data_IF_265370747964
#
_entry.id   IF_265370747964
#
_cell.length_a   1.000
_cell.length_b   1.000
_cell.length_c   1.000
_cell.angle_alpha   90.00
_cell.angle_beta   90.00
_cell.angle_gamma   90.00
#
_symmetry.space_group_name_H-M   'P 1'
#
loop_
_entity.id
_entity.type
_entity.pdbx_description
1 polymer ?
#
# COMPACT_ATOMS: atom_id res chain seq x y z
N UNK A 1 4.08 -2.41 -4.47
CA UNK A 1 3.25 -2.49 -3.33
C UNK A 1 4.60 -2.83 -2.32
N UNK A 2 3.79 -2.24 -1.15
CA UNK A 2 4.69 -2.69 0.12
C UNK A 2 5.32 -3.93 0.04
N UNK A 3 6.65 -4.23 0.07
CA UNK A 3 7.34 -5.75 0.69
C UNK A 3 7.09 -5.93 1.84
N UNK A 4 6.29 -6.89 2.27
CA UNK A 4 5.99 -7.67 3.66
C UNK A 4 6.85 -9.00 3.95
N UNK A 5 7.09 -8.91 5.35
CA UNK A 5 7.92 -9.93 6.11
C UNK A 5 6.82 -10.26 7.32
N UNK A 6 6.49 -11.46 6.54
CA UNK A 6 5.57 -12.39 7.92
C UNK A 6 6.52 -12.72 8.99
N UNK A 7 5.59 -12.21 10.27
CA UNK A 7 6.57 -12.79 11.77
C UNK A 7 6.02 -14.06 11.89
N UNK A 8 6.54 -14.75 12.67
CA UNK A 8 6.01 -16.49 12.65
C UNK A 8 5.36 -16.63 13.86
N UNK A 9 4.35 -17.03 13.56
CA UNK A 9 2.65 -17.18 14.45
C UNK A 9 3.35 -17.92 15.34
N UNK A 10 3.55 -17.68 16.90
CA UNK A 10 2.95 -18.52 17.96
C UNK A 10 2.18 -19.49 18.05
N UNK A 11 2.00 -20.68 18.97
CA UNK A 11 0.93 -21.87 19.07
C UNK A 11 -0.53 -20.71 19.46
N UNK A 12 -0.23 -20.36 20.49
CA UNK A 12 -0.80 -19.83 21.56
C UNK A 12 -1.65 -18.47 20.65
N UNK A 13 -1.21 -17.57 19.68
CA UNK A 13 -1.83 -16.90 19.21
C UNK A 13 -2.61 -17.58 17.74
N UNK A 14 -2.23 -18.60 17.53
CA UNK A 14 -3.79 -19.41 16.31
C UNK A 14 -5.14 -19.29 16.58
N UNK A 15 -5.89 -19.13 17.49
CA UNK A 15 -7.03 -19.06 17.84
C UNK A 15 -7.19 -17.82 18.33
N UNK A 16 -6.88 -16.85 17.78
CA UNK A 16 -7.06 -15.22 17.58
C UNK A 16 -7.06 -14.75 16.42
N UNK A 17 -8.42 -13.64 16.17
CA UNK A 17 -8.89 -13.33 15.11
C UNK A 17 -7.62 -12.87 13.99
N UNK A 18 -7.37 -13.46 12.77
CA UNK A 18 -6.25 -13.53 11.90
C UNK A 18 -6.60 -11.69 11.11
N UNK A 19 -7.80 -11.30 11.56
CA UNK A 19 -7.64 -9.52 11.12
C UNK A 19 -7.02 -8.76 12.07
N UNK A 20 -6.96 -8.90 13.38
CA UNK A 20 -6.44 -7.94 14.47
C UNK A 20 -4.66 -8.91 14.73
N UNK A 21 -4.02 -10.10 14.29
CA UNK A 21 -2.72 -10.44 14.35
C UNK A 21 -2.41 -9.71 12.59
N UNK A 22 -3.03 -9.53 12.01
CA UNK A 22 -2.72 -8.88 10.52
C UNK A 22 -2.59 -7.84 10.64
N UNK A 23 -3.68 -6.67 11.23
CA UNK A 23 -3.28 -5.31 11.48
C UNK A 23 -2.25 -5.34 12.76
N UNK A 24 -1.72 -5.63 13.54
CA UNK A 24 -0.60 -5.83 14.36
C UNK A 24 0.70 -6.62 13.39
N UNK A 25 0.66 -7.50 12.46
CA UNK A 25 2.32 -7.60 12.14
C UNK A 25 1.99 -6.61 10.93
N UNK A 26 1.22 -6.22 10.31
CA UNK A 26 1.61 -5.60 9.13
C UNK A 26 0.61 -4.00 9.04
N UNK A 27 0.20 -3.35 10.24
CA UNK A 27 -0.73 -2.28 10.07
C UNK A 27 -1.96 -2.10 9.82
N UNK A 28 -2.64 -0.84 9.91
CA UNK A 28 -3.62 -0.69 9.37
C UNK A 28 -3.70 -0.06 7.90
N UNK A 29 -3.14 -1.55 7.12
CA UNK A 29 -3.23 -0.95 5.02
C UNK A 29 -3.60 -2.00 4.52
N UNK A 30 -4.26 -1.64 3.51
CA UNK A 30 -4.61 -3.06 2.35
C UNK A 30 -3.14 -3.10 1.84
N UNK A 31 -3.47 -4.57 1.95
CA UNK A 31 -1.64 -5.44 1.64
C UNK A 31 -1.29 -5.18 0.36
N UNK A 32 -2.39 -4.48 -0.83
CA UNK A 32 -2.06 -4.76 -2.53
C UNK A 32 -1.88 -2.90 -2.35
N UNK A 33 -3.08 -2.53 -2.36
CA UNK A 33 -3.12 -0.96 -3.25
C UNK A 33 -2.72 0.16 -1.75
N UNK A 34 -2.38 -0.64 -0.56
CA UNK A 34 -1.72 0.28 0.50
C UNK A 34 -2.82 1.75 0.90
N UNK A 35 -4.20 1.54 0.72
CA UNK A 35 -4.39 2.30 1.46
C UNK A 35 -4.43 2.22 2.92
N UNK A 36 -5.04 3.14 3.55
CA UNK A 36 -5.12 3.29 4.92
C UNK A 36 -7.02 2.57 5.53
N UNK A 37 -6.80 1.81 6.43
CA UNK A 37 -7.89 0.90 6.90
C UNK A 37 -8.89 1.85 7.74
N UNK A 38 -9.52 2.49 7.45
CA UNK A 38 -10.42 3.16 8.23
C UNK A 38 -11.76 2.95 8.97
N UNK A 39 -12.60 1.75 8.32
CA UNK A 39 -13.81 1.89 8.57
C UNK A 39 -13.79 -0.25 8.24
N UNK A 40 -14.04 -0.44 7.44
CA UNK A 40 -13.72 -2.01 6.97
C UNK A 40 -12.73 -2.78 6.83
N UNK A 41 -12.70 -3.84 6.98
CA UNK A 41 -11.53 -4.72 7.08
C UNK A 41 -11.70 -6.22 6.39
N UNK A 42 -10.74 -6.68 5.50
CA UNK A 42 -11.64 -8.20 4.84
C UNK A 42 -10.11 -8.88 4.94
N UNK A 43 -10.15 -9.95 5.88
CA UNK A 43 -9.19 -11.41 5.53
C UNK A 43 -9.34 -12.00 4.31
N UNK A 44 -8.42 -11.87 3.61
CA UNK A 44 -8.10 -12.30 2.15
C UNK A 44 -7.46 -14.02 2.25
N UNK A 45 -7.78 -14.68 1.73
CA UNK A 45 -6.98 -15.63 1.76
C UNK A 45 -6.47 -16.16 0.51
N UNK A 46 -5.16 -15.57 -0.02
CA UNK A 46 -4.23 -16.10 -1.27
C UNK A 46 -4.10 -18.03 -1.75
N UNK A 47 -4.59 -18.29 -1.09
CA UNK A 47 -4.76 -20.14 -1.47
C UNK A 47 -6.00 -20.05 -2.28
N UNK A 48 -6.82 -19.69 -1.60
CA UNK A 48 -8.55 -20.34 -2.14
C UNK A 48 -9.06 -18.83 -2.91
N UNK A 49 -8.55 -17.76 -3.11
CA UNK A 49 -8.89 -16.30 -3.32
C UNK A 49 -10.44 -16.40 -2.66
N UNK A 50 -10.61 -16.15 -1.27
CA UNK A 50 -11.85 -16.07 -0.52
C UNK A 50 -11.46 -15.34 0.24
N UNK A 51 -12.40 -14.55 0.92
CA UNK A 51 -12.68 -13.53 2.07
C UNK A 51 -12.96 -14.42 3.37
N UNK A 52 -12.15 -13.70 4.25
CA UNK A 52 -12.57 -14.79 5.18
C UNK A 52 -13.62 -13.91 6.11
N UNK A 53 -14.82 -13.89 6.88
CA UNK A 53 -15.37 -13.18 7.39
C UNK A 53 -15.53 -13.11 8.71
N UNK A 54 -15.42 -12.30 9.13
CA UNK A 54 -16.17 -12.11 11.15
C UNK A 54 -14.57 -12.27 12.06
N UNK A 55 -14.83 -11.96 12.99
CA UNK A 55 -13.99 -12.76 14.03
C UNK A 55 -13.28 -13.42 14.18
N UNK A 56 -14.16 -14.88 13.76
CA UNK A 56 -14.20 -16.23 13.98
C UNK A 56 -13.04 -16.76 12.59
N UNK A 57 -12.41 -15.90 11.61
CA UNK A 57 -11.23 -16.42 11.06
C UNK A 57 -10.32 -16.89 11.62
N UNK A 58 -10.07 -17.97 11.91
CA UNK A 58 -8.85 -18.77 12.22
C UNK A 58 -7.52 -18.24 11.77
N UNK A 59 -6.34 -17.75 12.42
CA UNK A 59 -4.92 -18.36 11.65
C UNK A 59 -4.70 -18.98 11.45
N UNK A 60 -4.89 -20.21 10.97
CA UNK A 60 -4.71 -21.62 10.27
C UNK A 60 -3.79 -21.36 9.25
N UNK A 61 -4.10 -20.39 8.17
CA UNK A 61 -3.50 -19.98 7.49
C UNK A 61 -2.82 -18.87 7.15
N UNK A 62 -2.25 -18.35 8.09
CA UNK A 62 -1.53 -17.24 8.45
C UNK A 62 -0.48 -16.65 6.86
N UNK A 63 0.09 -18.20 6.70
CA UNK A 63 1.13 -17.85 5.31
C UNK A 63 0.36 -17.14 3.92
N UNK A 64 -0.96 -17.37 4.08
CA UNK A 64 -1.80 -16.91 2.60
C UNK A 64 -2.53 -15.78 2.90
N UNK A 65 -2.72 -15.23 4.26
CA UNK A 65 -4.06 -14.29 4.75
C UNK A 65 -3.19 -12.59 4.63
N UNK A 66 -4.19 -12.11 3.80
CA UNK A 66 -4.00 -10.27 3.31
C UNK A 66 -4.96 -9.78 4.23
N UNK A 67 -5.03 -7.86 4.06
CA UNK A 67 -5.71 -7.70 4.13
C UNK A 67 -5.98 -6.81 3.21
N UNK A 68 -7.57 -6.72 2.94
CA UNK A 68 -8.00 -5.89 1.72
C UNK A 68 -8.78 -4.31 2.43
N UNK A 69 -8.57 -3.30 1.83
CA UNK A 69 -9.61 -2.31 1.62
C UNK A 69 -11.49 -2.80 1.05
N UNK A 70 -11.97 -1.71 1.22
CA UNK A 70 -13.14 -2.21 0.81
C UNK A 70 -13.11 -2.18 -1.07
N UNK A 71 -12.15 -1.07 -1.66
CA UNK A 71 -12.14 -1.11 -3.45
C UNK A 71 -11.50 -2.82 -3.45
N UNK A 72 -10.20 -3.17 -2.83
CA UNK A 72 -9.71 -4.27 -3.31
C UNK A 72 -10.38 -5.38 -3.23
N UNK A 73 -11.26 -5.67 -2.02
CA UNK A 73 -12.23 -6.77 -1.69
C UNK A 73 -13.53 -6.55 -3.07
N UNK A 74 -13.76 -5.29 -3.65
CA UNK A 74 -14.47 -5.45 -4.00
C UNK A 74 -14.86 -5.96 -5.55
N UNK A 75 -13.19 -5.30 -6.04
CA UNK A 75 -12.47 -5.52 -7.07
C UNK A 75 -12.28 -6.93 -7.57
N UNK A 76 -11.46 -7.92 -6.34
CA UNK A 76 -11.54 -9.11 -6.42
C UNK A 76 -12.63 -10.34 -6.17
N UNK A 77 -13.84 -10.02 -6.22
CA UNK A 77 -14.77 -10.49 -6.18
C UNK A 77 -15.57 -10.59 -7.58
N UNK A 78 -15.16 -9.23 -8.15
CA UNK A 78 -15.34 -9.40 -9.93
C UNK A 78 -14.59 -10.11 -10.82
N UNK A 79 -13.44 -10.64 -9.96
CA UNK A 79 -11.57 -10.51 -10.67
C UNK A 79 -11.98 -11.93 -11.35
N UNK A 80 -11.08 -12.55 -12.52
CA UNK A 80 -10.96 -13.70 -13.08
C UNK A 80 -10.56 -14.80 -12.33
N UNK A 81 -10.72 -15.85 -11.58
CA UNK A 81 -10.21 -16.56 -10.71
C UNK A 81 -9.49 -17.61 -11.43
N UNK A 82 -8.88 -17.39 -12.83
CA UNK A 82 -7.92 -17.87 -13.39
C UNK A 82 -6.63 -17.40 -12.92
N UNK A 83 -6.46 -15.89 -12.87
CA UNK A 83 -5.75 -15.17 -12.04
C UNK A 83 -4.96 -15.26 -10.55
N UNK A 84 -5.90 -15.99 -10.28
CA UNK A 84 -5.13 -15.93 -8.75
C UNK A 84 -4.29 -16.70 -8.34
N UNK A 85 -3.64 -17.97 -9.39
CA UNK A 85 -2.06 -18.47 -9.26
C UNK A 85 -1.05 -17.95 -10.00
N UNK A 86 -1.67 -16.59 -10.74
CA UNK A 86 -0.54 -15.63 -11.25
C UNK A 86 -0.53 -14.47 -10.22
N UNK A 87 -0.97 -14.65 -9.21
CA UNK A 87 -0.68 -13.13 -8.34
C UNK A 87 0.63 -12.77 -7.74
N UNK A 88 1.12 -11.70 -7.89
CA UNK A 88 2.02 -11.56 -7.11
C UNK A 88 1.82 -11.00 -5.91
N UNK A 89 2.14 -11.68 -4.69
CA UNK A 89 1.92 -11.39 -3.40
C UNK A 89 3.03 -10.49 -3.06
N UNK A 90 2.28 -9.47 -1.54
CA UNK A 90 3.30 -8.35 -1.07
C UNK A 90 4.87 -9.58 -0.08
N UNK A 91 4.41 -10.67 -0.11
CA UNK A 91 5.32 -11.51 0.76
C UNK A 91 6.22 -11.99 0.19
N UNK A 92 6.38 -12.31 -1.05
CA UNK A 92 7.45 -12.71 -2.35
C UNK A 92 8.79 -11.62 -2.32
N UNK A 93 9.50 -12.59 -2.99
CA UNK A 93 11.15 -11.47 -2.78
C UNK A 93 10.95 -10.82 -4.01
N UNK A 94 10.28 -10.96 -4.94
CA UNK A 94 9.95 -9.99 -6.39
C UNK A 94 9.66 -8.89 -5.84
N UNK A 95 9.16 -8.69 -4.95
CA UNK A 95 8.12 -7.04 -4.19
C UNK A 95 9.22 -6.05 -3.65
N UNK A 96 10.45 -7.05 -3.37
CA UNK A 96 11.57 -6.18 -3.13
C UNK A 96 11.91 -4.75 -3.86
N UNK A 97 12.67 -3.88 -3.12
CA UNK A 97 13.16 -2.69 -3.90
C UNK A 97 14.48 -2.46 -3.83
N UNK A 98 15.45 -3.38 -4.32
CA UNK A 98 17.11 -3.14 -4.01
C UNK A 98 17.36 -2.53 -5.11
N UNK A 99 18.11 -1.26 -4.85
CA UNK A 99 18.73 -0.89 -5.58
C UNK A 99 19.53 -0.41 -6.96
N UNK A 100 18.79 -0.04 -7.72
CA UNK A 100 19.37 0.26 -8.81
C UNK A 100 18.54 -1.45 -9.89
N UNK A 101 17.14 -2.20 -9.55
CA UNK A 101 17.00 -2.90 -10.10
C UNK A 101 15.51 -2.64 -11.03
N UNK A 102 15.26 -2.81 -11.80
CA UNK A 102 14.00 -2.81 -12.79
C UNK A 102 12.81 -3.62 -11.44
N UNK A 103 11.89 -2.67 -10.84
CA UNK A 103 10.83 -3.48 -10.32
C UNK A 103 9.39 -4.06 -10.90
N UNK A 104 9.26 -4.63 -10.67
CA UNK A 104 7.31 -5.27 -11.38
C UNK A 104 6.53 -4.34 -11.42
N UNK A 105 6.37 -3.33 -10.38
CA UNK A 105 5.31 -2.33 -10.01
C UNK A 105 5.96 -0.73 -10.18
N UNK A 106 5.83 0.02 -11.04
CA UNK A 106 6.34 1.12 -11.38
C UNK A 106 5.78 1.90 -11.04
N UNK A 107 5.89 3.28 -10.55
CA UNK A 107 4.29 4.38 -10.14
C UNK A 107 5.01 5.30 -10.88
N UNK A 108 3.81 6.06 -11.91
CA UNK A 108 4.26 7.36 -12.39
C UNK A 108 3.44 8.33 -12.15
N UNK A 109 3.34 9.55 -11.93
CA UNK A 109 2.52 10.49 -11.98
C UNK A 109 2.63 10.74 -13.77
N UNK A 110 1.32 10.76 -14.00
CA UNK A 110 0.92 10.94 -16.04
C UNK A 110 -0.44 11.91 -15.62
N UNK A 111 -0.69 12.30 -16.73
CA UNK A 111 -1.85 13.04 -17.21
C UNK A 111 -2.83 12.79 -17.72
N UNK A 112 -4.11 12.23 -17.60
CA UNK A 112 -4.97 11.51 -17.93
C UNK A 112 -6.08 12.44 -18.26
N UNK A 113 -7.41 11.66 -19.40
CA UNK A 113 -8.40 12.53 -19.30
C UNK A 113 -9.39 12.13 -18.12
N UNK A 114 -10.13 12.39 -17.46
CA UNK A 114 -11.00 12.50 -16.68
C UNK A 114 -12.59 12.44 -17.18
N UNK A 115 -13.06 11.62 -17.64
CA UNK A 115 -14.74 11.52 -18.20
C UNK A 115 -15.68 11.25 -17.40
N UNK A 116 -16.67 12.44 -17.10
CA UNK A 116 -18.04 11.69 -16.35
C UNK A 116 -19.18 11.45 -17.03
N UNK A 117 -19.35 10.50 -16.24
CA UNK A 117 -21.20 9.86 -17.01
C UNK A 117 -21.83 10.01 -16.56
N UNK A 118 -23.25 10.43 -17.18
CA UNK A 118 -24.32 10.82 -16.62
C UNK A 118 -24.99 9.08 -16.22
N UNK A 119 -26.44 9.28 -16.25
CA UNK A 119 -27.02 8.09 -15.84
C UNK A 119 -27.39 7.35 -17.33
N UNK A 120 -26.98 7.73 -18.11
CA UNK A 120 -27.50 7.07 -19.67
C UNK A 120 -26.10 7.13 -20.24
N UNK A 121 -25.16 7.23 -19.46
CA UNK A 121 -23.71 7.04 -19.46
C UNK A 121 -23.11 7.86 -20.76
N UNK A 122 -23.98 8.79 -20.90
CA UNK A 122 -23.62 9.76 -21.55
C UNK A 122 -22.54 10.93 -20.96
N UNK A 123 -21.23 11.04 -21.83
CA UNK A 123 -20.34 11.93 -21.19
C UNK A 123 -20.96 13.47 -21.16
N UNK A 124 -20.89 14.14 -19.98
CA UNK A 124 -21.26 15.21 -19.43
C UNK A 124 -20.02 16.29 -18.95
N UNK A 125 -18.90 15.69 -18.78
CA UNK A 125 -17.61 16.47 -18.31
C UNK A 125 -16.76 15.68 -18.83
N UNK A 126 -15.42 16.75 -18.95
CA UNK A 126 -13.79 16.03 -19.83
C UNK A 126 -13.21 16.78 -19.20
N UNK A 127 -11.84 16.63 -18.40
CA UNK A 127 -11.03 17.60 -18.42
C UNK A 127 -9.59 16.66 -17.85
N UNK A 128 -8.48 17.35 -18.05
CA UNK A 128 -7.02 16.38 -17.92
C UNK A 128 -6.67 16.98 -16.06
N UNK A 129 -6.69 15.96 -15.66
CA UNK A 129 -5.87 15.76 -14.77
C UNK A 129 -4.58 14.86 -14.50
N UNK A 130 -3.82 15.49 -13.75
CA UNK A 130 -2.89 14.44 -12.76
C UNK A 130 -2.91 13.20 -11.91
N UNK A 131 -2.60 12.13 -11.97
CA UNK A 131 -3.15 11.17 -11.39
C UNK A 131 -1.27 10.09 -11.18
N UNK A 132 -1.41 9.19 -10.21
CA UNK A 132 -0.17 8.31 -10.10
C UNK A 132 -0.90 7.25 -10.57
N UNK A 133 -0.35 6.95 -11.52
CA UNK A 133 -0.66 5.02 -12.26
C UNK A 133 0.38 4.07 -11.76
N UNK A 134 0.00 3.09 -11.56
CA UNK A 134 0.75 1.62 -11.51
C UNK A 134 0.93 1.00 -12.87
N UNK A 135 2.27 1.22 -13.60
CA UNK A 135 2.43 0.32 -14.75
C UNK A 135 3.07 -0.74 -14.75
N UNK A 136 3.77 -1.91 -15.23
CA UNK A 136 4.20 -3.35 -15.35
C UNK A 136 4.46 -3.49 -16.44
N UNK A 137 5.38 -4.41 -16.94
CA UNK A 137 5.98 -5.14 -17.93
C UNK A 137 5.90 -6.52 -17.52
N UNK A 138 5.83 -6.89 -16.03
CA UNK A 138 6.02 -8.14 -15.91
C UNK A 138 4.47 -8.62 -15.26
N UNK A 139 3.93 -9.77 -16.03
CA UNK A 139 2.90 -10.56 -16.14
C UNK A 139 2.21 -10.88 -14.51
N UNK A 140 2.73 -11.58 -13.71
CA UNK A 140 2.52 -11.38 -11.89
C UNK A 140 1.94 -10.36 -11.71
N UNK A 141 2.49 -9.28 -11.77
CA UNK A 141 2.49 -7.83 -11.34
C UNK A 141 0.96 -7.34 -12.49
N UNK A 142 1.43 -7.20 -13.52
CA UNK A 142 -0.14 -7.43 -14.21
C UNK A 142 -1.41 -8.11 -13.92
N UNK A 143 -1.19 -9.35 -13.56
CA UNK A 143 -2.32 -9.69 -12.43
C UNK A 143 -3.12 -9.23 -11.22
N UNK A 144 -2.05 -9.30 -10.78
CA UNK A 144 -2.29 -8.44 -9.30
C UNK A 144 -2.71 -6.90 -9.48
N UNK A 145 -2.53 -6.21 -10.59
CA UNK A 145 -2.90 -4.92 -10.71
C UNK A 145 -4.61 -5.29 -11.32
N UNK A 146 -4.72 -6.21 -12.51
CA UNK A 146 -5.95 -6.54 -12.62
C UNK A 146 -6.71 -7.25 -11.78
N UNK A 147 -6.25 -7.78 -10.92
CA UNK A 147 -7.36 -9.21 -9.89
C UNK A 147 -7.64 -8.09 -8.86
N UNK A 148 -7.19 -7.03 -8.44
CA UNK A 148 -7.30 -5.68 -7.28
C UNK A 148 -7.46 -4.88 -8.20
N UNK A 149 -8.00 -4.50 -9.20
CA UNK A 149 -7.52 -3.11 -10.06
C UNK A 149 -7.25 -2.09 -9.15
N UNK A 150 -5.99 -2.27 -9.40
CA UNK A 150 -5.02 -1.15 -8.72
C UNK A 150 -5.18 0.13 -8.77
N UNK A 151 -5.32 -0.03 -10.11
CA UNK A 151 -5.32 1.38 -10.93
C UNK A 151 -6.98 1.97 -11.12
N UNK A 152 -8.08 1.83 -9.92
CA UNK A 152 -9.40 1.82 -9.60
C UNK A 152 -9.99 0.98 -11.55
N UNK A 153 -11.57 0.21 -10.79
CA UNK A 153 -11.94 0.34 -12.00
C UNK A 153 -12.91 0.83 -13.36
N UNK A 154 -12.41 2.21 -12.64
CA UNK A 154 -12.52 3.34 -13.77
C UNK A 154 -11.82 3.24 -14.83
N UNK A 155 -10.85 2.90 -14.66
CA UNK A 155 -9.84 3.57 -15.70
C UNK A 155 -9.71 2.68 -16.80
N UNK A 156 -9.86 3.39 -17.94
CA UNK A 156 -9.44 2.82 -19.39
C UNK A 156 -8.14 2.92 -19.83
N UNK A 157 -6.89 2.03 -19.65
CA UNK A 157 -5.56 1.54 -20.06
C UNK A 157 -5.70 2.47 -21.34
N UNK A 158 -6.48 1.33 -22.21
CA UNK A 158 -6.27 1.73 -23.94
C UNK A 158 -6.73 3.21 -24.83
N UNK A 159 -7.29 3.82 -23.60
CA UNK A 159 -7.99 5.17 -24.18
C UNK A 159 -6.91 6.36 -23.06
N UNK A 160 -6.03 6.08 -22.45
CA UNK A 160 -5.45 6.66 -20.91
C UNK A 160 -6.37 7.80 -20.41
N UNK A 161 -8.12 6.99 -20.58
CA UNK A 161 -9.29 8.02 -19.55
C UNK A 161 -9.48 7.41 -18.48
N UNK A 162 -9.76 8.03 -17.69
CA UNK A 162 -10.88 7.26 -16.44
C UNK A 162 -11.96 8.14 -16.15
N UNK A 163 -12.97 6.62 -16.63
CA UNK A 163 -14.50 7.03 -16.88
C UNK A 163 -15.20 6.73 -15.80
N UNK A 164 -15.53 7.80 -15.05
CA UNK A 164 -16.34 7.42 -13.92
C UNK A 164 -17.74 7.92 -13.66
N UNK A 165 -18.94 6.77 -13.60
CA UNK A 165 -20.29 7.00 -13.44
C UNK A 165 -20.30 8.54 -12.18
N UNK A 166 -21.18 9.51 -12.77
CA UNK A 166 -21.21 10.61 -11.97
C UNK A 166 -21.74 10.39 -10.45
N UNK A 167 -22.80 9.55 -10.45
CA UNK A 167 -22.86 9.12 -8.79
C UNK A 167 -21.75 8.03 -7.80
N UNK A 168 -21.24 7.84 -8.97
CA UNK A 168 -19.81 6.99 -8.39
C UNK A 168 -18.93 8.10 -7.91
N UNK A 169 -18.85 8.99 -8.86
CA UNK A 169 -17.59 10.34 -8.36
C UNK A 169 -18.37 11.25 -6.87
N UNK A 170 -19.61 11.37 -7.56
CA UNK A 170 -20.59 11.97 -6.25
C UNK A 170 -20.82 11.50 -4.89
N UNK A 171 -20.31 10.15 -4.59
CA UNK A 171 -20.60 9.64 -3.71
C UNK A 171 -19.07 9.13 -3.18
N UNK A 172 -17.81 9.51 -3.60
CA UNK A 172 -16.53 9.43 -3.42
C UNK A 172 -16.39 7.70 -3.15
N UNK A 173 -16.73 7.13 -4.12
CA UNK A 173 -16.85 5.69 -3.88
C UNK A 173 -15.63 4.77 -4.07
N UNK A 174 -15.16 4.91 -5.11
CA UNK A 174 -13.27 5.26 -5.30
C UNK A 174 -12.52 5.85 -5.38
N UNK A 175 -11.56 6.40 -4.42
CA UNK A 175 -10.95 7.49 -3.80
C UNK A 175 -9.53 6.97 -4.34
N UNK A 176 -9.06 5.85 -4.70
CA UNK A 176 -8.03 5.38 -4.56
C UNK A 176 -6.69 6.17 -5.53
N UNK A 177 -7.19 6.51 -6.55
CA UNK A 177 -6.40 7.41 -7.42
C UNK A 177 -6.19 8.71 -7.15
N UNK A 178 -7.08 9.28 -7.02
CA UNK A 178 -6.69 10.56 -5.89
C UNK A 178 -5.84 10.70 -4.81
N UNK A 179 -6.34 9.75 -3.86
CA UNK A 179 -5.54 9.60 -2.33
C UNK A 179 -3.71 9.05 -2.87
N UNK A 180 -3.63 8.36 -3.57
CA UNK A 180 -2.09 7.74 -4.17
C UNK A 180 -1.69 9.39 -4.73
N UNK A 181 -2.60 10.07 -5.20
CA UNK A 181 -1.98 11.11 -5.81
C UNK A 181 -1.80 12.05 -4.83
N UNK A 182 -2.47 12.21 -4.03
CA UNK A 182 -2.19 13.37 -3.12
C UNK A 182 -0.82 12.50 -1.96
N UNK A 183 -0.93 11.45 -1.65
CA UNK A 183 0.38 10.92 -1.07
C UNK A 183 1.39 10.97 -1.67
N UNK A 184 1.83 10.89 -3.32
CA UNK A 184 2.88 11.53 -4.32
C UNK A 184 3.48 12.80 -4.09
N UNK A 185 2.22 13.96 -4.25
CA UNK A 185 2.13 14.91 -3.99
C UNK A 185 2.47 15.66 -3.06
N UNK A 186 2.45 14.82 -1.63
CA UNK A 186 3.14 15.48 -0.37
C UNK A 186 4.35 15.18 -0.29
N UNK A 187 4.44 13.68 -0.61
CA UNK A 187 5.74 13.02 -0.38
C UNK A 187 6.48 13.89 -1.00
N UNK A 188 6.72 14.30 -2.52
CA UNK A 188 7.60 14.79 -3.30
C UNK A 188 7.85 16.43 -2.92
N UNK A 189 6.75 17.21 -2.04
CA UNK A 189 6.72 18.32 -1.69
C UNK A 189 7.64 18.36 -0.39
N UNK A 190 7.75 17.23 0.43
CA UNK A 190 8.26 17.12 1.70
C UNK A 190 9.76 17.14 1.64
N UNK A 191 10.33 15.99 0.50
CA UNK A 191 11.29 15.54 -0.18
C UNK A 191 12.05 16.72 -0.55
N UNK A 192 11.22 17.62 -1.23
CA UNK A 192 11.83 18.52 -1.80
C UNK A 192 12.48 19.68 -0.79
N UNK A 193 11.47 20.20 0.65
CA UNK A 193 11.58 20.86 1.46
C UNK A 193 13.15 20.06 2.29
N UNK A 194 13.19 18.95 2.44
CA UNK A 194 14.36 18.16 3.52
C UNK A 194 15.48 18.75 2.43
N UNK A 195 15.00 18.37 1.14
CA UNK A 195 16.49 18.80 0.19
C UNK A 195 17.73 20.00 0.60
N UNK A 196 16.02 20.92 0.23
CA UNK A 196 16.64 22.63 0.81
C UNK A 196 17.02 22.96 1.92
N UNK A 197 16.91 21.78 2.58
CA UNK A 197 17.04 21.65 4.42
C UNK A 197 18.97 22.48 4.41
N UNK A 198 18.96 23.84 5.23
CA UNK A 198 20.68 24.26 5.04
C UNK A 198 21.45 23.76 6.27
N UNK A 199 20.64 22.79 7.27
CA UNK A 199 21.28 22.60 8.18
C UNK A 199 21.45 20.80 8.40
N UNK A 200 21.88 20.16 9.02
CA UNK A 200 21.37 18.28 9.21
C UNK A 200 20.73 18.20 9.64
N UNK A 201 20.52 18.94 10.88
CA UNK A 201 19.48 18.76 11.89
C UNK A 201 18.16 18.69 11.75
N UNK A 202 18.16 20.15 10.74
CA UNK A 202 16.44 20.35 10.10
C UNK A 202 16.08 19.08 9.40
N UNK A 203 17.27 18.65 8.44
CA UNK A 203 16.87 17.71 7.31
C UNK A 203 16.65 15.89 8.29
N UNK A 204 17.32 16.22 8.88
CA UNK A 204 17.32 14.69 9.80
C UNK A 204 15.57 14.71 10.69
N UNK A 205 14.90 16.05 11.32
CA UNK A 205 13.78 16.25 12.03
C UNK A 205 12.87 15.83 10.80
N UNK A 206 13.02 16.57 9.58
CA UNK A 206 12.28 16.66 8.14
C UNK A 206 12.28 14.48 8.00
N UNK A 207 13.48 14.13 7.58
CA UNK A 207 13.00 12.72 7.02
C UNK A 207 12.52 12.23 8.29
N UNK A 208 12.29 12.44 9.73
CA UNK A 208 11.42 11.52 10.55
C UNK A 208 9.92 12.20 10.59
N UNK A 209 9.62 13.24 10.46
CA UNK A 209 8.68 13.59 10.51
C UNK A 209 7.77 13.15 8.79
N UNK A 210 8.59 13.16 8.06
CA UNK A 210 8.02 12.38 6.50
C UNK A 210 7.97 10.87 6.51
N UNK A 211 8.87 10.27 7.29
CA UNK A 211 8.63 8.68 7.81
C UNK A 211 7.43 8.62 8.55
N UNK A 212 6.97 9.62 9.90
CA UNK A 212 5.78 9.39 10.31
C UNK A 212 4.46 9.86 9.13
N UNK A 213 4.27 10.88 8.50
CA UNK A 213 3.41 11.34 7.83
C UNK A 213 3.25 10.31 6.59
N UNK A 214 4.39 9.68 5.89
CA UNK A 214 3.46 8.67 5.32
C UNK A 214 3.24 7.37 5.71
N UNK A 215 3.72 6.90 7.07
CA UNK A 215 3.03 5.72 8.00
C UNK A 215 1.63 6.55 8.20
N UNK A 216 1.26 7.35 8.31
CA UNK A 216 -0.62 7.79 8.07
C UNK A 216 -1.32 8.01 6.84
N UNK A 217 -0.24 8.44 6.09
CA UNK A 217 -1.11 8.39 5.01
C UNK A 217 -1.15 7.41 3.97
N UNK A 218 -0.63 6.40 4.34
CA UNK A 218 -0.38 4.84 3.56
C UNK A 218 0.72 5.00 1.67
N UNK A 219 -0.23 4.32 0.72
CA UNK A 219 0.61 4.47 -0.43
C UNK A 219 2.42 4.43 -0.25
N UNK A 220 2.71 3.74 0.80
CA UNK A 220 4.19 3.76 0.59
C UNK A 220 5.28 3.36 -0.34
N UNK A 221 4.92 2.72 -1.36
CA UNK A 221 5.46 2.58 -2.62
C UNK A 221 4.93 3.98 -3.45
N UNK A 222 4.61 4.83 -3.45
CA UNK A 222 3.66 5.72 -4.22
C UNK A 222 4.76 6.95 -3.16
N UNK A 223 4.84 7.02 -2.18
CA UNK A 223 5.63 7.74 -1.35
C UNK A 223 6.74 7.68 -1.53
N UNK A 224 7.44 6.03 -1.30
CA UNK A 224 9.06 5.69 -1.62
C UNK A 224 9.06 6.28 -3.45
N UNK A 225 8.79 6.03 -3.92
CA UNK A 225 8.60 6.20 -5.54
C UNK A 225 9.01 8.12 -5.42
N UNK A 226 8.25 8.40 -5.52
CA UNK A 226 7.96 10.44 -5.07
C UNK A 226 9.14 10.82 -4.28
N UNK A 227 9.55 10.18 -3.43
CA UNK A 227 11.03 10.54 -2.72
C UNK A 227 12.15 10.43 -3.41
N UNK A 228 12.24 9.24 -4.06
CA UNK A 228 13.62 8.77 -4.70
C UNK A 228 13.75 9.56 -5.75
N UNK A 229 12.16 10.37 -6.12
CA UNK A 229 13.19 11.27 -7.78
C UNK A 229 13.99 12.29 -7.02
N UNK A 230 14.15 12.79 -5.57
CA UNK A 230 14.53 13.95 -4.89
C UNK A 230 15.54 13.52 -4.15
N UNK A 231 15.44 12.68 -3.40
CA UNK A 231 15.79 12.57 -1.93
C UNK A 231 17.60 11.16 -2.38
N UNK A 232 18.16 11.23 -2.08
CA UNK A 232 19.70 10.14 -2.49
C UNK A 232 19.05 8.68 -1.51
N UNK A 233 19.63 7.78 -2.04
CA UNK A 233 19.00 6.41 -1.55
C UNK A 233 19.15 6.24 0.03
N UNK A 234 20.38 6.95 0.49
CA UNK A 234 20.41 7.23 1.82
C UNK A 234 19.36 7.50 2.88
N UNK A 235 19.18 8.67 2.48
CA UNK A 235 17.67 9.03 3.34
C UNK A 235 16.63 8.31 3.01
N UNK A 236 16.56 7.64 1.75
CA UNK A 236 15.60 6.92 1.57
C UNK A 236 15.35 5.76 2.60
N UNK A 237 16.23 5.17 2.99
CA UNK A 237 16.42 4.02 3.50
C UNK A 237 16.21 4.38 4.83
N UNK A 238 16.61 5.54 5.43
CA UNK A 238 16.33 6.23 7.05
C UNK A 238 14.23 6.42 6.58
N UNK A 239 13.96 6.45 6.00
CA UNK A 239 12.36 6.94 5.63
C UNK A 239 11.63 5.75 5.42
N UNK A 240 11.97 4.65 4.55
CA UNK A 240 11.29 3.75 4.64
C UNK A 240 11.34 2.66 5.31
N UNK A 241 13.17 2.09 5.43
CA UNK A 241 13.74 1.00 6.06
C UNK A 241 12.95 1.20 7.87
N UNK A 242 12.73 -0.40 7.94
CA UNK A 242 12.37 -0.50 9.52
C UNK A 242 13.67 -0.35 10.43
N UNK A 243 13.05 0.17 11.16
CA UNK A 243 14.10 0.50 12.29
C UNK A 243 14.38 -0.87 13.14
N UNK A 244 15.41 -0.70 13.16
CA UNK A 244 15.71 -1.94 14.41
C UNK A 244 15.72 -1.80 15.90
N UNK A 245 15.51 -2.87 16.40
CA UNK A 245 14.24 -2.86 17.54
C UNK A 245 15.38 -2.11 18.74
N UNK A 246 16.92 -2.53 18.33
CA UNK A 246 17.87 -2.59 19.31
C UNK A 246 18.48 -0.95 19.80
N UNK A 247 17.66 0.08 18.97
CA UNK A 247 17.71 1.34 19.07
C UNK A 247 17.03 2.18 20.27
N UNK A 248 16.28 1.42 20.22
CA UNK A 248 14.90 2.03 21.46
C UNK A 248 15.09 1.66 22.71
N UNK A 249 16.36 2.55 22.88
CA UNK A 249 16.37 2.12 24.82
C UNK A 249 15.42 3.13 25.76
N UNK A 250 13.84 2.39 25.49
CA UNK A 250 12.71 2.52 27.04
C UNK A 250 12.62 1.18 27.47
N UNK A 251 13.44 0.85 28.59
CA UNK A 251 13.72 -0.22 29.29
C UNK A 251 11.64 -0.69 29.36
N UNK A 252 11.37 -1.59 29.13
CA UNK A 252 9.71 -2.27 29.61
C UNK A 252 9.90 -3.36 28.90
N UNK A 253 10.75 -4.59 30.18
CA UNK A 253 10.18 -5.95 29.88
C UNK A 253 10.92 -7.32 28.77
N UNK A 254 11.66 -7.98 28.71
CA UNK A 254 12.14 -9.16 27.85
C UNK A 254 11.30 -9.26 26.51
N UNK A 255 11.75 -8.11 25.57
CA UNK A 255 11.16 -8.30 24.10
C UNK A 255 11.43 -9.47 23.72
N UNK A 256 11.88 -10.32 23.76
CA UNK A 256 12.42 -11.83 22.78
C UNK A 256 11.23 -12.45 22.47
N UNK A 257 10.03 -12.37 22.88
CA UNK A 257 9.19 -13.11 22.42
C UNK A 257 7.42 -12.14 21.25
N UNK A 258 7.87 -11.17 20.90
CA UNK A 258 6.76 -9.97 20.74
C UNK A 258 7.51 -8.89 19.46
N UNK A 259 8.67 -9.07 19.03
CA UNK A 259 8.81 -8.76 18.12
C UNK A 259 7.91 -8.35 16.77
N UNK A 260 7.22 -8.97 16.42
CA UNK A 260 6.91 -9.03 15.02
C UNK A 260 5.07 -8.36 15.06
N UNK A 261 4.48 -7.88 16.43
CA UNK A 261 3.22 -7.95 16.65
C UNK A 261 3.07 -6.38 17.20
N UNK A 262 3.76 -5.42 16.85
CA UNK A 262 3.30 -4.62 17.67
C UNK A 262 2.97 -3.34 17.35
N UNK A 263 1.85 -3.24 16.05
CA UNK A 263 0.82 -2.64 15.76
C UNK A 263 1.70 -1.29 14.95
N UNK A 264 1.15 -0.54 14.16
CA UNK A 264 1.05 0.75 14.17
C UNK A 264 1.41 1.40 15.16
N UNK A 265 2.51 2.28 15.21
CA UNK A 265 2.60 3.29 16.35
C UNK A 265 4.04 4.15 15.66
N UNK A 266 4.24 5.45 16.22
CA UNK A 266 4.73 6.55 16.25
C UNK A 266 6.44 5.83 16.15
N UNK A 267 6.78 4.74 16.23
CA UNK A 267 8.25 3.68 16.35
C UNK A 267 8.36 2.41 15.21
N UNK A 268 7.26 2.26 15.10
CA UNK A 268 7.10 1.52 13.42
C UNK A 268 5.92 1.97 13.00
N UNK A 269 6.01 2.95 11.82
CA UNK A 269 4.83 3.52 11.17
C UNK A 269 4.56 2.34 9.70
N UNK A 270 5.66 1.45 9.40
CA UNK A 270 5.35 -0.12 8.55
C UNK A 270 5.64 -0.98 9.29
N UNK A 271 5.26 -1.75 10.16
CA UNK A 271 5.11 -2.81 10.88
C UNK A 271 4.96 -4.03 9.94
N UNK A 272 6.46 -4.70 9.79
CA UNK A 272 6.31 -5.68 8.83
C UNK A 272 7.17 -5.70 7.87
N UNK A 273 7.42 -4.50 6.99
CA UNK A 273 8.32 -3.80 6.11
C UNK A 273 9.44 -4.48 5.73
N UNK A 274 9.82 -5.13 4.72
CA UNK A 274 11.24 -5.93 3.93
C UNK A 274 11.92 -4.84 4.11
N UNK A 275 13.46 -5.25 4.57
CA UNK A 275 14.41 -4.56 4.42
C UNK A 275 14.95 -4.16 2.78
N UNK A 276 15.39 -3.06 2.45
CA UNK A 276 15.38 -2.85 1.28
C UNK A 276 16.72 -2.74 0.77
#
# INVERSE_FOLDING_TARGET
>A
MRPLVRPLLPNRLRQAPAARLLLSAFGNFCSFCERPLLDDVWVWNARTGACVEGDNCSAQDWEHLYLLDHDCHQAQQQADQQELPLLMLPTESLVSYPHGANYPLSYSFQSIQRVLLDEDNSEYEREPIGAVLISTTHYRAQATVRYFALNTSYINADANELRIPGLDYLSLLDRRLDQRTDAWNFTQEAAMRINESQTQAVREAGLQQLRLLVGTVGFWSTCRTAAGTILPYEQLQQVFDPIPLGQLAITVQPLEHHAGFLGNGPHQPFPGTARI
#
